data_IF_892138986311
#
_entry.id   IF_892138986311
#
_cell.length_a   1.000
_cell.length_b   1.000
_cell.length_c   1.000
_cell.angle_alpha   90.00
_cell.angle_beta   90.00
_cell.angle_gamma   90.00
#
_symmetry.space_group_name_H-M   'P 1'
#
loop_
_entity.id
_entity.type
_entity.pdbx_description
1 polymer ?
#
# COMPACT_ATOMS: atom_id res chain seq x y z
N UNK A 1 -7.70 -4.94 -15.51
CA UNK A 1 -8.04 -6.36 -14.22
C UNK A 1 -8.94 -6.21 -13.26
N UNK A 2 -9.59 -7.42 -13.11
CA UNK A 2 -10.51 -6.80 -11.93
C UNK A 2 -9.47 -6.82 -10.71
N UNK A 3 -10.07 -6.77 -9.62
CA UNK A 3 -10.21 -6.56 -7.98
C UNK A 3 -9.77 -8.04 -7.50
N UNK A 4 -10.72 -9.24 -7.85
CA UNK A 4 -10.79 -10.57 -7.55
C UNK A 4 -9.43 -10.89 -8.79
N UNK A 5 -9.39 -10.58 -9.76
CA UNK A 5 -8.09 -11.35 -10.35
C UNK A 5 -6.99 -10.87 -9.97
N UNK A 6 -6.97 -10.02 -9.72
CA UNK A 6 -5.18 -8.96 -8.31
C UNK A 6 -5.33 -9.69 -7.20
N UNK A 7 -6.28 -9.90 -6.46
CA UNK A 7 -6.35 -10.62 -5.26
C UNK A 7 -5.88 -12.54 -5.24
N UNK A 8 -6.63 -12.98 -6.31
CA UNK A 8 -5.85 -14.20 -6.88
C UNK A 8 -4.69 -14.70 -7.27
N UNK A 9 -4.35 -13.57 -7.50
CA UNK A 9 -2.69 -13.26 -8.26
C UNK A 9 -1.77 -13.20 -7.22
N UNK A 10 -1.70 -12.21 -6.29
CA UNK A 10 -1.38 -11.66 -4.92
C UNK A 10 -1.41 -11.84 -3.92
N UNK A 11 -2.31 -12.69 -3.65
CA UNK A 11 -2.73 -12.22 -2.28
C UNK A 11 -4.11 -11.47 -1.35
N UNK A 12 -4.10 -11.20 -0.66
CA UNK A 12 -5.03 -10.23 0.02
C UNK A 12 -4.09 -9.12 0.25
N UNK A 13 -4.80 -7.85 0.74
CA UNK A 13 -3.96 -6.86 0.36
C UNK A 13 -3.79 -6.73 2.11
N UNK A 14 -2.83 -5.47 2.47
CA UNK A 14 -2.86 -5.69 3.82
C UNK A 14 -3.77 -4.83 4.27
N UNK A 15 -3.99 -3.54 3.28
CA UNK A 15 -5.13 -2.89 3.99
C UNK A 15 -6.29 -2.54 2.72
N UNK A 16 -7.17 -2.28 2.50
CA UNK A 16 -8.09 -1.81 1.64
C UNK A 16 -9.46 -0.58 2.31
N UNK A 17 -9.33 0.15 1.41
CA UNK A 17 -9.91 1.41 1.45
C UNK A 17 -11.18 1.62 0.29
N UNK A 18 -12.57 2.11 0.31
CA UNK A 18 -13.65 2.23 -0.38
C UNK A 18 -14.03 3.77 -0.08
N UNK A 19 -13.84 4.56 -1.14
CA UNK A 19 -14.80 5.84 -1.01
C UNK A 19 -15.77 6.08 -2.32
N UNK A 20 -16.23 6.61 -1.63
CA UNK A 20 -17.55 7.34 -2.42
C UNK A 20 -17.38 8.88 -3.51
N UNK A 21 -17.03 8.82 -4.87
CA UNK A 21 -16.48 10.35 -4.94
C UNK A 21 -17.91 10.99 -4.78
N UNK A 22 -18.01 12.41 -4.49
CA UNK A 22 -19.18 12.99 -3.91
C UNK A 22 -19.76 14.06 -5.40
N UNK A 23 -19.20 13.88 -6.23
CA UNK A 23 -19.49 14.71 -7.67
C UNK A 23 -20.37 13.53 -8.56
N UNK A 24 -19.71 12.51 -8.68
CA UNK A 24 -20.20 11.22 -9.65
C UNK A 24 -20.58 10.46 -9.00
N UNK A 25 -20.66 10.27 -7.85
CA UNK A 25 -21.38 8.85 -7.00
C UNK A 25 -20.43 7.83 -7.09
N UNK A 26 -19.40 7.86 -7.78
CA UNK A 26 -18.93 6.11 -8.33
C UNK A 26 -18.48 5.87 -6.89
N UNK A 27 -18.08 4.40 -6.86
CA UNK A 27 -17.37 3.80 -5.71
C UNK A 27 -16.07 3.50 -6.24
N UNK A 28 -15.01 4.15 -5.25
CA UNK A 28 -13.63 4.16 -5.73
C UNK A 28 -12.86 3.72 -4.54
N UNK A 29 -12.22 2.07 -4.70
CA UNK A 29 -11.58 1.37 -4.05
C UNK A 29 -10.14 1.49 -4.21
N UNK A 30 -9.83 0.91 -2.96
CA UNK A 30 -8.28 1.02 -3.00
C UNK A 30 -7.75 -0.17 -2.34
N UNK A 31 -6.48 -0.92 -3.07
CA UNK A 31 -5.66 -2.19 -2.26
C UNK A 31 -4.82 -1.43 -2.01
N UNK A 32 -4.04 -1.94 -0.83
CA UNK A 32 -2.81 -1.69 -0.15
C UNK A 32 -1.67 -2.85 -0.57
N UNK A 33 -0.63 -3.01 -0.98
CA UNK A 33 0.76 -4.14 -0.81
C UNK A 33 1.90 -4.04 -0.26
N UNK A 34 1.82 -4.53 0.30
CA UNK A 34 3.67 -4.06 0.83
C UNK A 34 4.69 -5.19 0.58
N UNK A 35 5.91 -4.78 -0.55
CA UNK A 35 6.47 -5.55 -0.78
C UNK A 35 7.81 -4.87 0.03
N UNK A 36 8.73 -5.88 0.39
CA UNK A 36 9.33 -6.31 1.11
C UNK A 36 11.31 -6.71 0.31
N UNK A 37 12.19 -5.81 0.23
CA UNK A 37 13.05 -6.66 -0.48
C UNK A 37 14.24 -6.82 0.35
N UNK A 38 15.38 -7.57 0.30
CA UNK A 38 16.68 -8.18 1.08
C UNK A 38 16.03 -8.07 2.63
N UNK A 39 15.25 -9.33 2.55
CA UNK A 39 15.02 -9.97 3.95
C UNK A 39 14.05 -8.82 4.66
N UNK A 40 13.31 -7.99 4.01
CA UNK A 40 12.66 -6.99 4.75
C UNK A 40 13.37 -5.56 5.13
N UNK A 41 14.55 -5.13 4.86
CA UNK A 41 15.28 -3.94 5.04
C UNK A 41 14.84 -2.97 4.50
N UNK A 42 13.99 -2.97 2.96
CA UNK A 42 13.28 -2.08 2.36
C UNK A 42 11.76 -2.72 1.80
N UNK A 43 10.92 -2.14 2.07
CA UNK A 43 9.94 -1.98 2.05
C UNK A 43 9.19 -0.62 0.63
N UNK A 44 7.98 -1.13 0.13
CA UNK A 44 7.27 -0.21 -0.35
C UNK A 44 6.02 -0.42 -0.33
N UNK A 45 5.56 0.68 -0.58
CA UNK A 45 3.37 0.42 -0.41
C UNK A 45 3.34 0.33 -1.99
N UNK A 46 2.46 -0.56 -2.49
CA UNK A 46 1.93 -0.42 -4.12
C UNK A 46 0.62 0.09 -3.38
N UNK A 47 -0.15 1.17 -4.54
CA UNK A 47 -1.25 1.37 -4.34
C UNK A 47 -2.02 1.36 -5.15
N UNK A 48 -3.40 0.08 -5.59
CA UNK A 48 -3.78 0.02 -6.61
C UNK A 48 -5.43 0.62 -6.23
N UNK A 49 -5.41 1.50 -7.40
CA UNK A 49 -6.92 2.09 -6.89
C UNK A 49 -8.09 1.37 -8.20
N UNK A 50 -9.15 1.44 -8.06
CA UNK A 50 -10.22 0.99 -8.63
C UNK A 50 -11.51 1.79 -8.81
N UNK A 51 -12.07 1.96 -9.97
CA UNK A 51 -13.19 2.67 -10.50
C UNK A 51 -14.34 1.57 -10.74
N UNK A 52 -15.68 1.21 -10.43
CA UNK A 52 -16.40 0.30 -11.02
C UNK A 52 -15.53 -1.15 -11.23
N UNK A 53 -14.85 -1.48 -10.64
CA UNK A 53 -14.68 -2.74 -9.96
C UNK A 53 -13.61 -3.05 -11.16
N UNK A 54 -12.64 -2.14 -12.02
CA UNK A 54 -11.80 -1.94 -12.66
C UNK A 54 -10.79 -1.51 -12.25
N UNK A 55 -9.48 -2.21 -12.78
CA UNK A 55 -8.19 -1.13 -12.23
C UNK A 55 -8.20 0.66 -12.97
N UNK A 56 -8.00 1.37 -12.31
CA UNK A 56 -7.96 2.64 -13.39
C UNK A 56 -5.97 3.19 -13.26
N UNK A 57 -5.57 3.03 -11.95
CA UNK A 57 -4.14 3.62 -11.73
C UNK A 57 -3.77 2.13 -10.58
N UNK A 58 -2.26 2.40 -11.23
CA UNK A 58 -0.97 1.68 -9.89
C UNK A 58 -0.27 2.99 -9.34
N UNK A 59 -0.19 3.06 -8.19
CA UNK A 59 0.49 4.28 -7.53
C UNK A 59 1.85 3.70 -6.66
N UNK A 60 2.83 4.10 -7.10
CA UNK A 60 3.83 3.97 -5.54
C UNK A 60 3.33 4.63 -4.20
N UNK A 61 3.53 3.99 -3.56
CA UNK A 61 3.32 5.08 -2.26
C UNK A 61 4.31 5.08 -1.23
N UNK A 62 4.89 5.18 0.01
CA UNK A 62 5.94 5.18 0.98
C UNK A 62 7.10 4.46 0.60
N UNK A 63 7.62 4.43 0.71
CA UNK A 63 9.14 3.56 0.87
C UNK A 63 9.81 3.83 2.13
N UNK A 64 9.74 2.55 2.86
CA UNK A 64 10.66 2.81 3.93
C UNK A 64 11.99 2.35 4.27
N UNK A 65 12.95 1.84 5.03
CA UNK A 65 13.91 1.47 5.04
C UNK A 65 14.03 1.40 6.92
N UNK A 66 14.56 -0.11 7.21
CA UNK A 66 14.66 -0.83 9.09
C UNK A 66 15.30 -0.22 9.11
N UNK A 67 15.93 1.52 9.13
CA UNK A 67 17.30 1.81 9.71
C UNK A 67 16.80 2.05 11.62
N UNK A 68 17.19 0.86 11.88
CA UNK A 68 17.17 1.35 13.32
C UNK A 68 18.40 1.02 14.09
N UNK A 69 18.19 2.74 13.87
CA UNK A 69 19.34 3.47 14.88
C UNK A 69 18.36 4.30 15.56
N UNK A 70 18.02 3.48 16.85
CA UNK A 70 17.95 4.37 18.08
C UNK A 70 19.40 4.86 18.62
N UNK A 71 20.27 6.10 18.18
CA UNK A 71 21.25 6.51 19.03
C UNK A 71 20.68 6.92 20.67
N UNK A 72 20.86 5.58 21.23
CA UNK A 72 20.78 5.88 23.10
C UNK A 72 21.67 7.06 23.23
N UNK A 73 21.38 8.22 23.31
CA UNK A 73 22.61 9.59 23.92
C UNK A 73 22.54 9.17 25.26
N UNK A 74 23.61 8.44 25.54
CA UNK A 74 24.12 8.54 27.26
C UNK A 74 24.28 9.61 27.60
N UNK A 75 23.44 10.43 28.41
CA UNK A 75 24.03 11.56 28.88
C UNK A 75 24.77 10.84 30.25
N UNK A 76 26.24 11.72 30.31
CA UNK A 76 27.27 11.05 31.20
C UNK A 76 26.82 12.15 32.29
N UNK A 77 26.35 11.88 33.08
CA UNK A 77 26.36 12.82 34.36
C UNK A 77 28.23 12.99 35.06
#
# INVERSE_FOLDING_TARGET
MSKEQIISRFGQPYKYEVTKDKETGALEESLFYRESYELGYYSIINILNFKDGKLVSLKQGEESTRNNHTTIKKDSR
#
